data_IF_075059562357
#
_entry.id   IF_075059562357
#
_cell.length_a   1.000
_cell.length_b   1.000
_cell.length_c   1.000
_cell.angle_alpha   90.00
_cell.angle_beta   90.00
_cell.angle_gamma   90.00
#
_symmetry.space_group_name_H-M   'P 1'
#
loop_
_entity.id
_entity.type
_entity.pdbx_description
1 polymer ?
#
# COMPACT_ATOMS: atom_id res chain seq x y z
N UNK A 1 33.65 -16.83 -24.99
CA UNK A 1 31.90 -15.64 -25.32
C UNK A 1 32.71 -14.59 -24.10
N UNK A 2 32.42 -13.37 -24.86
CA UNK A 2 32.81 -12.12 -24.01
C UNK A 2 31.39 -11.29 -23.64
N UNK A 3 30.87 -11.65 -22.78
CA UNK A 3 29.56 -11.10 -22.24
C UNK A 3 29.95 -9.60 -22.28
N UNK A 4 29.56 -8.44 -23.45
CA UNK A 4 30.26 -7.21 -23.34
C UNK A 4 29.07 -6.69 -22.07
N UNK A 5 29.56 -6.13 -20.88
CA UNK A 5 29.23 -5.31 -20.10
C UNK A 5 28.39 -3.85 -20.94
N UNK A 6 27.71 -3.53 -21.34
CA UNK A 6 26.99 -2.36 -21.92
C UNK A 6 27.56 -1.49 -20.57
N UNK A 7 28.05 -0.80 -20.69
CA UNK A 7 28.10 0.51 -18.99
C UNK A 7 26.64 1.02 -19.59
N UNK A 8 25.64 1.01 -18.66
CA UNK A 8 24.74 1.24 -18.31
C UNK A 8 24.94 2.86 -18.18
N UNK A 9 24.65 3.73 -19.22
CA UNK A 9 24.66 4.81 -19.42
C UNK A 9 23.91 5.85 -17.97
N UNK A 10 24.37 6.49 -17.43
CA UNK A 10 23.62 6.74 -16.42
C UNK A 10 22.39 7.89 -16.73
N UNK A 11 21.13 6.73 -16.80
CA UNK A 11 20.02 7.33 -17.66
C UNK A 11 19.93 8.64 -17.36
N UNK A 12 19.39 9.41 -18.43
CA UNK A 12 18.75 10.17 -18.44
C UNK A 12 17.57 10.36 -17.70
N UNK A 13 17.95 10.91 -16.72
CA UNK A 13 16.38 11.27 -15.83
C UNK A 13 15.08 11.66 -16.29
N UNK A 14 14.39 11.17 -16.76
CA UNK A 14 13.10 11.75 -16.93
C UNK A 14 12.54 12.72 -16.26
N UNK A 15 12.50 14.23 -17.10
CA UNK A 15 11.88 15.19 -16.05
C UNK A 15 10.36 15.14 -16.13
N UNK A 16 9.69 14.42 -16.94
CA UNK A 16 8.44 14.14 -16.52
C UNK A 16 7.84 13.02 -16.05
N UNK A 17 7.49 12.17 -14.79
CA UNK A 17 6.91 12.09 -14.27
C UNK A 17 5.21 11.51 -14.42
N UNK A 18 4.70 10.15 -14.71
CA UNK A 18 3.57 10.03 -15.00
C UNK A 18 2.90 9.93 -13.86
N UNK A 19 1.62 10.08 -13.55
CA UNK A 19 0.87 10.26 -12.42
C UNK A 19 0.52 8.59 -11.54
N UNK A 20 0.82 7.97 -12.67
CA UNK A 20 0.44 6.09 -12.37
C UNK A 20 1.98 6.14 -11.10
N UNK A 21 3.13 6.86 -12.10
CA UNK A 21 5.09 6.70 -10.96
C UNK A 21 4.80 7.19 -9.86
N UNK A 22 4.40 9.08 -9.89
CA UNK A 22 4.46 9.89 -9.15
C UNK A 22 4.60 9.40 -7.35
N UNK A 23 3.13 8.09 -7.17
CA UNK A 23 3.27 8.27 -5.74
C UNK A 23 4.71 7.07 -4.91
N UNK A 24 4.98 6.81 -6.47
CA UNK A 24 6.05 5.24 -6.26
C UNK A 24 7.63 6.71 -5.98
N UNK A 25 7.88 7.38 -6.72
CA UNK A 25 8.91 7.94 -6.47
C UNK A 25 9.00 8.71 -5.45
N UNK A 26 7.76 9.79 -4.80
CA UNK A 26 8.01 10.20 -3.72
C UNK A 26 7.58 9.31 -2.28
N UNK A 27 7.40 7.74 -2.72
CA UNK A 27 7.77 6.56 -1.39
C UNK A 27 6.16 6.78 -0.88
N UNK A 28 5.14 7.16 -1.18
CA UNK A 28 4.02 7.41 -0.48
C UNK A 28 2.79 6.66 -1.86
N UNK A 29 1.53 6.41 -0.74
CA UNK A 29 0.51 5.78 -1.20
C UNK A 29 -0.36 6.65 -2.48
N UNK A 30 -0.97 6.04 -3.42
CA UNK A 30 -1.60 6.77 -4.06
C UNK A 30 -2.75 7.67 -3.51
N UNK A 31 -3.24 7.42 -2.60
CA UNK A 31 -4.65 8.19 -1.74
C UNK A 31 -3.78 9.49 -1.13
N UNK A 32 -2.95 9.12 -1.02
CA UNK A 32 -1.80 9.93 0.33
C UNK A 32 -1.84 10.91 -0.90
N UNK A 33 -0.64 10.68 -1.85
CA UNK A 33 -0.42 11.90 -3.21
C UNK A 33 -1.82 12.31 -3.79
N UNK A 34 -3.25 12.18 -3.98
CA UNK A 34 -3.85 12.67 -4.58
C UNK A 34 -4.69 13.52 -3.71
N UNK A 35 -4.77 13.43 -2.16
CA UNK A 35 -4.83 14.36 -1.53
C UNK A 35 -4.03 15.62 -1.20
N UNK A 36 -2.73 15.29 -0.91
CA UNK A 36 -1.24 16.22 -0.28
C UNK A 36 -0.95 16.84 -1.67
N UNK A 37 -0.26 15.91 -2.46
CA UNK A 37 0.53 16.33 -3.44
C UNK A 37 -0.03 16.82 -4.22
N UNK A 38 -0.94 16.27 -4.99
CA UNK A 38 -1.67 17.01 -6.47
C UNK A 38 -2.51 18.34 -6.07
N UNK A 39 -3.10 18.81 -5.02
CA UNK A 39 -3.41 20.35 -5.17
C UNK A 39 -2.55 21.40 -5.18
N UNK A 40 -1.48 20.68 -4.73
CA UNK A 40 -0.20 22.35 -4.68
C UNK A 40 0.63 21.73 -6.06
N UNK A 41 0.83 20.67 -6.86
CA UNK A 41 1.77 20.36 -8.04
C UNK A 41 0.92 20.69 -9.19
N UNK A 42 1.22 21.45 -10.00
CA UNK A 42 0.78 21.69 -11.56
C UNK A 42 0.93 20.17 -12.29
N UNK A 43 -0.25 20.17 -13.29
CA UNK A 43 -0.57 18.76 -13.85
C UNK A 43 -0.53 19.23 -15.30
N UNK A 44 0.63 18.27 -15.79
CA UNK A 44 0.50 18.95 -17.19
C UNK A 44 -0.25 17.47 -18.26
N UNK A 45 -1.53 17.65 -19.12
CA UNK A 45 -1.87 16.78 -19.66
C UNK A 45 -0.97 16.04 -20.73
N UNK A 46 -0.94 14.74 -20.93
CA UNK A 46 -0.33 14.12 -21.95
C UNK A 46 -0.48 13.05 -23.13
N UNK A 47 -1.25 13.40 -24.04
CA UNK A 47 -1.86 12.96 -24.76
C UNK A 47 -3.52 12.76 -24.10
N UNK A 48 -4.49 12.10 -24.49
CA UNK A 48 -5.98 11.81 -24.40
C UNK A 48 -6.17 11.65 -23.32
N UNK A 49 -5.13 10.73 -22.09
CA UNK A 49 -5.49 9.96 -21.01
C UNK A 49 -4.14 10.38 -20.02
N UNK A 50 -3.56 10.59 -20.68
CA UNK A 50 -2.33 10.70 -19.56
C UNK A 50 -2.62 12.05 -18.74
N UNK A 51 -1.33 11.88 -17.69
CA UNK A 51 -1.23 13.25 -16.94
C UNK A 51 0.35 13.11 -16.24
N UNK A 52 0.70 14.15 -16.27
CA UNK A 52 2.37 14.19 -15.48
C UNK A 52 2.71 15.37 -14.87
N UNK A 53 3.36 15.14 -14.12
CA UNK A 53 4.13 16.12 -13.34
C UNK A 53 5.34 16.61 -13.58
N UNK A 54 6.23 17.53 -13.18
CA UNK A 54 7.45 18.09 -13.06
C UNK A 54 8.30 17.50 -12.28
N UNK A 55 9.03 16.58 -12.11
CA UNK A 55 10.13 15.98 -11.37
C UNK A 55 10.64 17.22 -10.35
N UNK A 56 11.04 18.26 -10.91
CA UNK A 56 11.92 19.62 -9.83
C UNK A 56 11.05 20.07 -9.11
N UNK A 57 9.49 20.31 -9.76
CA UNK A 57 8.39 20.76 -8.69
C UNK A 57 7.98 20.19 -7.61
N UNK A 58 7.94 18.26 -7.96
CA UNK A 58 7.70 17.25 -6.93
C UNK A 58 9.13 17.89 -5.76
N UNK A 59 9.88 17.61 -6.27
CA UNK A 59 11.36 17.80 -5.33
C UNK A 59 11.01 18.82 -4.44
N UNK A 60 10.82 20.04 -4.69
CA UNK A 60 10.70 21.35 -4.16
C UNK A 60 9.02 21.34 -3.51
N UNK A 61 8.39 20.60 -3.53
CA UNK A 61 7.03 20.15 -2.38
C UNK A 61 7.81 19.34 -1.34
N UNK A 62 8.54 18.39 -2.10
CA UNK A 62 9.19 17.72 -0.78
C UNK A 62 10.08 17.95 -0.17
N UNK A 63 11.29 18.55 -0.42
CA UNK A 63 11.84 19.73 0.80
C UNK A 63 10.88 20.49 1.57
N UNK A 64 9.95 21.38 1.26
CA UNK A 64 9.01 22.29 2.23
C UNK A 64 8.27 21.29 3.07
N UNK A 65 7.69 20.23 2.40
CA UNK A 65 7.26 19.35 3.16
C UNK A 65 8.03 18.42 4.23
N UNK A 66 9.48 18.14 3.88
CA UNK A 66 10.21 17.87 5.42
C UNK A 66 10.33 18.74 5.84
N UNK A 67 10.76 20.18 5.16
CA UNK A 67 10.98 21.19 6.07
C UNK A 67 10.00 21.24 7.61
N UNK A 68 8.53 21.20 6.77
CA UNK A 68 7.49 21.14 7.70
C UNK A 68 6.99 20.24 8.98
N UNK A 69 7.13 19.78 8.08
CA UNK A 69 7.06 17.73 8.97
C UNK A 69 8.28 17.51 9.91
N UNK A 70 9.42 18.19 9.41
CA UNK A 70 10.89 17.12 10.67
C UNK A 70 10.74 17.35 11.62
N UNK A 71 10.64 16.81 12.47
CA UNK A 71 10.85 15.99 14.50
C UNK A 71 11.99 15.97 14.57
N UNK A 72 12.64 17.04 14.99
CA UNK A 72 13.74 16.93 15.21
C UNK A 72 14.17 16.04 16.31
N UNK A 73 14.18 14.80 15.95
CA UNK A 73 14.59 13.67 16.91
C UNK A 73 15.66 14.54 18.29
N UNK A 74 15.48 14.63 19.12
CA UNK A 74 16.70 14.93 20.03
C UNK A 74 17.87 13.61 20.03
N UNK A 75 18.72 14.39 19.60
CA UNK A 75 20.28 13.23 19.98
C UNK A 75 20.38 13.31 21.52
N UNK A 76 20.41 11.86 22.19
CA UNK A 76 20.39 11.78 23.03
C UNK A 76 19.56 12.33 24.57
N UNK A 77 18.86 11.36 25.15
CA UNK A 77 18.72 10.99 26.34
C UNK A 77 19.04 9.35 26.67
N UNK A 78 20.44 9.00 26.88
CA UNK A 78 20.93 8.10 27.06
C UNK A 78 20.48 6.81 26.98
N UNK A 79 20.66 5.98 25.91
CA UNK A 79 20.75 5.02 25.50
C UNK A 79 22.01 4.10 25.86
N UNK A 80 22.85 4.72 26.17
CA UNK A 80 24.00 4.12 26.79
C UNK A 80 23.87 3.51 28.42
N UNK A 81 22.97 3.22 28.63
CA UNK A 81 22.95 2.08 29.95
C UNK A 81 23.65 0.57 29.22
N UNK A 82 24.32 0.37 29.89
CA UNK A 82 24.86 -0.89 29.55
C UNK A 82 23.69 -1.85 30.30
N UNK A 83 23.81 -2.61 28.81
CA UNK A 83 22.24 -3.92 29.33
C UNK A 83 23.37 -4.56 30.71
N UNK A 84 22.28 -4.46 31.93
CA UNK A 84 23.15 -4.56 32.95
C UNK A 84 23.68 -5.88 32.87
N UNK A 85 24.83 -6.04 33.07
CA UNK A 85 25.76 -7.19 33.84
C UNK A 85 24.41 -8.19 34.32
N UNK A 86 23.94 -9.23 34.50
CA UNK A 86 23.82 -9.71 35.00
C UNK A 86 24.53 -10.28 35.81
N UNK A 87 24.86 -10.01 37.12
CA UNK A 87 25.34 -10.65 38.46
C UNK A 87 24.43 -12.01 38.08
N UNK A 88 25.51 -13.48 38.03
CA UNK A 88 25.37 -14.72 38.49
C UNK A 88 24.23 -14.69 40.26
N UNK A 89 23.23 -14.82 39.72
CA UNK A 89 21.90 -14.96 40.90
C UNK A 89 20.80 -15.67 40.55
N UNK A 90 21.38 -16.80 40.48
CA UNK A 90 19.95 -17.57 40.13
C UNK A 90 19.20 -18.17 38.60
N UNK A 91 19.54 -18.73 38.03
CA UNK A 91 18.78 -19.56 36.38
C UNK A 91 17.62 -20.00 36.54
N UNK A 92 16.73 -18.56 35.92
CA UNK A 92 15.33 -18.87 35.92
C UNK A 92 15.17 -18.43 34.22
N UNK A 93 15.56 -19.69 33.49
CA UNK A 93 14.99 -19.54 32.04
C UNK A 93 13.32 -19.37 32.03
N UNK A 94 13.11 -17.92 31.19
CA UNK A 94 11.74 -17.62 31.00
C UNK A 94 12.15 -18.00 29.16
N UNK A 95 11.79 -19.06 28.74
CA UNK A 95 11.62 -19.43 27.45
C UNK A 95 10.98 -18.40 26.74
N UNK A 96 10.87 -17.90 25.95
CA UNK A 96 9.45 -16.98 25.36
C UNK A 96 8.53 -17.57 25.11
N UNK A 97 7.35 -17.61 25.12
CA UNK A 97 6.16 -17.40 24.73
C UNK A 97 5.92 -18.39 23.09
N UNK A 98 6.70 -19.76 23.04
CA UNK A 98 6.44 -20.18 21.90
C UNK A 98 4.53 -20.21 21.72
N UNK A 99 3.78 -19.70 20.99
CA UNK A 99 2.94 -19.72 20.57
C UNK A 99 2.40 -20.95 19.67
N UNK A 100 1.86 -22.08 20.69
CA UNK A 100 1.14 -23.35 19.95
C UNK A 100 0.05 -22.52 18.55
N UNK A 101 0.08 -22.34 17.88
CA UNK A 101 -0.76 -22.43 16.90
C UNK A 101 -1.63 -23.84 17.53
N UNK A 102 -2.68 -23.93 17.72
CA UNK A 102 -3.82 -24.73 17.97
C UNK A 102 -3.32 -25.61 16.09
N UNK A 103 -3.23 -26.53 15.84
CA UNK A 103 -2.95 -27.44 14.60
C UNK A 103 -4.51 -26.90 14.33
N UNK A 104 -4.77 -26.47 13.46
CA UNK A 104 -6.22 -27.08 12.52
C UNK A 104 -6.27 -28.13 12.76
N UNK A 105 -7.34 -29.02 13.33
CA UNK A 105 -8.38 -30.14 13.22
C UNK A 105 -8.56 -30.06 11.54
N UNK A 106 -7.66 -31.26 10.99
CA UNK A 106 -8.20 -30.96 9.52
C UNK A 106 -9.66 -31.51 9.95
N UNK A 107 -10.26 -30.34 9.15
CA UNK A 107 -11.74 -30.49 8.94
C UNK A 107 -11.80 -31.51 7.48
N UNK A 108 -12.13 -32.76 8.18
CA UNK A 108 -12.82 -33.68 6.70
C UNK A 108 -13.52 -32.95 5.72
N UNK A 109 -12.94 -32.83 4.58
CA UNK A 109 -13.79 -32.31 3.29
C UNK A 109 -15.07 -33.30 3.10
N UNK A 110 -15.77 -33.29 4.16
CA UNK A 110 -17.37 -33.55 3.98
C UNK A 110 -17.60 -33.12 3.15
N UNK A 111 -17.92 -33.04 1.72
CA UNK A 111 -18.50 -32.41 0.54
C UNK A 111 -19.99 -32.50 1.11
N UNK A 112 -20.84 -32.39 1.36
CA UNK A 112 -22.41 -32.52 1.84
C UNK A 112 -22.92 -31.44 0.41
N UNK A 113 -23.58 -32.14 -0.78
CA UNK A 113 -24.00 -31.28 -1.86
C UNK A 113 -25.69 -31.12 -0.90
N UNK A 114 -25.75 -29.95 -0.60
CA UNK A 114 -26.80 -29.41 -0.44
C UNK A 114 -27.63 -29.15 -1.72
N UNK A 115 -29.15 -29.86 -1.17
CA UNK A 115 -30.32 -30.01 -2.64
C UNK A 115 -31.03 -29.19 -2.26
N UNK A 116 -30.70 -27.72 -1.36
CA UNK A 116 -31.63 -26.82 -1.02
C UNK A 116 -31.34 -25.72 -2.61
N UNK A 117 -32.69 -26.09 -3.50
CA UNK A 117 -32.89 -25.25 -4.56
C UNK A 117 -33.75 -24.02 -4.30
N UNK A 118 -33.21 -23.25 -3.14
CA UNK A 118 -33.87 -21.70 -3.17
C UNK A 118 -33.13 -20.61 -3.50
N UNK A 119 -32.21 -20.39 -4.97
CA UNK A 119 -31.77 -19.55 -5.21
C UNK A 119 -32.69 -19.11 -6.71
N UNK A 120 -33.41 -20.31 -6.97
CA UNK A 120 -33.85 -20.14 -8.35
C UNK A 120 -34.85 -18.67 -8.21
N UNK A 121 -35.83 -19.39 -7.41
CA UNK A 121 -37.00 -18.36 -7.12
C UNK A 121 -36.52 -16.56 -6.73
N UNK A 122 -35.58 -17.04 -5.49
CA UNK A 122 -35.22 -15.49 -4.93
C UNK A 122 -34.20 -14.66 -6.50
N UNK A 123 -33.84 -15.17 -7.25
CA UNK A 123 -33.00 -14.37 -8.19
C UNK A 123 -33.93 -14.15 -9.48
N UNK A 124 -34.93 -15.01 -9.80
CA UNK A 124 -36.12 -14.66 -10.42
C UNK A 124 -37.18 -13.26 -10.47
N UNK A 125 -37.17 -13.49 -8.47
CA UNK A 125 -37.35 -11.89 -8.50
C UNK A 125 -36.60 -10.92 -7.82
N UNK A 126 -35.49 -10.99 -7.94
CA UNK A 126 -34.59 -9.88 -7.82
C UNK A 126 -34.88 -9.27 -9.70
N UNK A 127 -34.19 -10.04 -10.46
CA UNK A 127 -34.66 -9.96 -11.99
C UNK A 127 -35.95 -9.33 -12.39
N UNK A 128 -37.05 -9.71 -11.77
CA UNK A 128 -38.50 -8.87 -11.88
C UNK A 128 -38.68 -7.53 -11.76
N UNK A 129 -37.68 -7.60 -10.65
CA UNK A 129 -37.81 -5.70 -9.90
C UNK A 129 -37.05 -5.35 -10.61
N UNK A 130 -36.03 -5.31 -11.25
CA UNK A 130 -35.14 -4.49 -12.52
C UNK A 130 -36.04 -4.39 -13.31
N UNK A 131 -36.41 -5.43 -14.36
CA UNK A 131 -37.03 -4.63 -15.33
C UNK A 131 -38.54 -4.57 -15.28
N UNK A 132 -39.36 -4.35 -14.12
CA UNK A 132 -40.59 -4.06 -14.02
C UNK A 132 -40.59 -2.74 -14.03
N UNK A 133 -39.84 -1.64 -13.82
CA UNK A 133 -40.04 -0.35 -13.42
C UNK A 133 -40.18 0.33 -14.74
N UNK A 134 -41.27 0.09 -15.66
CA UNK A 134 -41.94 0.80 -16.29
C UNK A 134 -41.65 2.36 -16.75
N UNK A 135 -41.54 2.86 -18.03
CA UNK A 135 -41.33 4.23 -17.67
C UNK A 135 -43.02 4.98 -18.30
N UNK A 136 -43.43 5.58 -17.61
CA UNK A 136 -44.63 6.15 -17.21
C UNK A 136 -44.51 7.28 -18.31
N UNK A 137 -44.79 7.36 -19.68
CA UNK A 137 -44.91 8.41 -20.59
C UNK A 137 -46.33 9.27 -20.57
N UNK A 138 -46.57 10.10 -19.72
CA UNK A 138 -47.08 11.70 -20.31
C UNK A 138 -46.89 12.36 -19.55
#
# INVERSE_FOLDING_TARGET
MANATAAVQPGLLPRIIRAGDAPGYLGMCRDEFKNTVRPFVREFPIGKQGIGFDRLELDAWVDAYIEAMAVEKAADQDNNRPRSESLAVTSKENPWPKRQSQASRKCRAASGKSTKSTGESEFKKALALVTGKKQSNT
#
